data_IF_709911700770
#
_entry.id   IF_709911700770
#
_cell.length_a   1.000
_cell.length_b   1.000
_cell.length_c   1.000
_cell.angle_alpha   90.00
_cell.angle_beta   90.00
_cell.angle_gamma   90.00
#
_symmetry.space_group_name_H-M   'P 1'
#
loop_
_entity.id
_entity.type
_entity.pdbx_description
1 polymer ?
#
# COMPACT_ATOMS: atom_id res chain seq x y z
N UNK A 1 -5.38 -38.70 7.70
CA UNK A 1 -5.52 -38.70 6.16
C UNK A 1 -5.85 -37.56 5.09
N UNK A 2 -4.77 -37.70 4.37
CA UNK A 2 -4.94 -36.67 3.19
C UNK A 2 -6.24 -36.61 2.39
N UNK A 3 -6.72 -35.88 2.50
CA UNK A 3 -7.30 -35.44 0.99
C UNK A 3 -7.88 -34.07 0.26
N UNK A 4 -6.68 -33.51 -0.33
CA UNK A 4 -6.61 -32.24 -1.13
C UNK A 4 -6.03 -32.55 -2.42
N UNK A 5 -6.42 -32.79 -3.42
CA UNK A 5 -6.23 -32.83 -4.66
C UNK A 5 -7.32 -32.05 -5.96
N UNK A 6 -6.43 -31.17 -6.09
CA UNK A 6 -5.88 -30.37 -7.22
C UNK A 6 -7.04 -30.26 -8.53
N UNK A 7 -6.82 -29.04 -8.89
CA UNK A 7 -7.50 -28.26 -10.26
C UNK A 7 -6.49 -27.46 -10.86
N UNK A 8 -5.92 -27.56 -11.96
CA UNK A 8 -5.00 -26.66 -12.98
C UNK A 8 -5.98 -25.80 -13.57
N UNK A 9 -5.16 -24.70 -13.47
CA UNK A 9 -4.75 -23.63 -15.10
C UNK A 9 -6.28 -23.88 -16.07
N UNK A 10 -6.82 -22.42 -16.49
CA UNK A 10 -6.49 -22.11 -17.38
C UNK A 10 -6.65 -20.75 -18.06
N UNK A 11 -5.74 -20.55 -18.77
CA UNK A 11 -4.92 -19.49 -19.72
C UNK A 11 -5.71 -19.73 -20.58
N UNK A 12 -6.53 -18.76 -21.46
CA UNK A 12 -7.03 -18.64 -22.72
C UNK A 12 -7.81 -17.20 -22.88
N UNK A 13 -7.31 -15.86 -23.12
CA UNK A 13 -7.47 -15.36 -24.64
C UNK A 13 -9.18 -14.26 -24.87
N UNK A 14 -8.51 -13.51 -25.07
CA UNK A 14 -9.23 -12.57 -26.56
C UNK A 14 -8.93 -11.45 -26.20
N UNK A 15 -7.57 -10.65 -26.57
CA UNK A 15 -6.95 -8.96 -27.29
C UNK A 15 -7.82 -9.36 -28.51
N UNK A 16 -9.36 -8.93 -28.43
CA UNK A 16 -10.06 -8.32 -29.98
C UNK A 16 -9.86 -6.89 -30.10
N UNK A 17 -9.15 -6.18 -30.42
CA UNK A 17 -9.79 -4.86 -30.48
C UNK A 17 -8.86 -4.78 -32.31
N UNK A 18 -9.30 -4.86 -33.01
CA UNK A 18 -9.54 -4.11 -34.30
C UNK A 18 -10.12 -2.73 -34.18
N UNK A 19 -9.41 -1.82 -34.72
CA UNK A 19 -9.75 -1.33 -35.13
C UNK A 19 -9.30 -0.28 -36.21
N UNK A 20 -10.07 0.16 -37.36
CA UNK A 20 -10.02 0.80 -38.29
C UNK A 20 -8.47 1.62 -39.24
N UNK A 21 -7.90 0.64 -40.33
CA UNK A 21 -7.64 1.62 -40.99
C UNK A 21 -8.28 1.88 -41.95
N UNK A 22 -8.11 3.34 -42.69
CA UNK A 22 -9.10 3.92 -43.39
C UNK A 22 -7.82 4.07 -44.70
N UNK A 23 -7.95 3.74 -45.93
CA UNK A 23 -6.92 4.82 -46.64
C UNK A 23 -7.61 5.87 -47.25
N UNK A 24 -7.23 7.00 -46.87
CA UNK A 24 -7.16 7.90 -47.55
C UNK A 24 -6.05 8.32 -48.65
N UNK A 25 -6.44 8.36 -49.81
CA UNK A 25 -6.05 8.70 -51.43
C UNK A 25 -4.82 9.96 -51.44
N UNK A 26 -3.77 9.70 -52.55
CA UNK A 26 -2.53 10.59 -51.85
C UNK A 26 -3.29 11.87 -52.93
N UNK A 27 -3.19 13.07 -52.46
CA UNK A 27 -2.69 14.13 -53.10
C UNK A 27 -2.38 15.03 -52.35
N UNK A 28 -1.10 15.68 -52.69
CA UNK A 28 -0.64 17.08 -52.98
C UNK A 28 0.47 17.52 -51.84
N UNK A 29 1.93 17.82 -52.45
CA UNK A 29 2.99 18.91 -51.87
C UNK A 29 2.28 19.77 -51.05
N UNK A 30 3.02 20.27 -49.97
CA UNK A 30 3.40 21.26 -49.65
C UNK A 30 4.51 21.25 -48.64
N UNK A 31 5.99 21.83 -48.66
CA UNK A 31 6.69 21.83 -48.08
C UNK A 31 6.59 23.06 -46.90
N UNK A 32 6.44 23.00 -45.59
CA UNK A 32 6.66 23.85 -44.50
C UNK A 32 7.01 22.81 -43.38
N UNK A 33 8.77 22.72 -43.33
CA UNK A 33 9.50 22.55 -42.26
C UNK A 33 9.20 23.57 -40.82
N UNK A 34 7.95 22.95 -39.85
CA UNK A 34 8.25 23.39 -39.11
C UNK A 34 8.66 22.49 -38.01
N UNK A 35 9.90 23.22 -37.14
CA UNK A 35 10.28 21.88 -35.86
C UNK A 35 9.58 21.35 -35.00
N UNK A 36 9.06 20.36 -35.40
CA UNK A 36 8.22 19.61 -34.33
C UNK A 36 8.95 19.74 -32.89
N UNK A 37 7.93 20.57 -31.93
CA UNK A 37 8.34 20.61 -30.96
C UNK A 37 7.46 19.19 -29.95
N UNK A 38 8.32 17.66 -29.96
CA UNK A 38 8.22 16.91 -29.51
C UNK A 38 7.80 17.26 -27.77
N UNK A 39 6.46 17.34 -27.87
CA UNK A 39 5.55 17.88 -26.35
C UNK A 39 5.79 16.38 -25.67
N UNK A 40 6.63 15.65 -25.85
CA UNK A 40 6.02 14.66 -24.40
C UNK A 40 5.66 15.05 -23.54
N UNK A 41 4.09 14.87 -23.65
CA UNK A 41 3.11 14.76 -22.62
C UNK A 41 3.54 13.49 -21.79
N UNK A 42 4.18 13.66 -20.60
CA UNK A 42 4.22 12.40 -19.55
C UNK A 42 2.81 12.06 -19.69
N UNK A 43 2.21 10.93 -19.65
CA UNK A 43 0.90 10.69 -19.27
C UNK A 43 0.93 10.69 -18.04
N UNK A 44 -0.28 10.96 -17.57
CA UNK A 44 -0.40 11.20 -16.07
C UNK A 44 -0.71 9.35 -15.71
N UNK A 45 -0.43 9.26 -14.66
CA UNK A 45 -0.21 7.39 -14.00
C UNK A 45 -1.35 7.32 -14.10
N UNK A 46 -1.39 6.31 -15.04
CA UNK A 46 -3.23 5.48 -14.81
C UNK A 46 -3.28 5.26 -13.37
N UNK A 47 -4.40 5.49 -12.66
CA UNK A 47 -5.18 5.05 -11.40
C UNK A 47 -5.26 3.67 -11.55
N UNK A 48 -4.93 2.38 -11.25
CA UNK A 48 -5.41 1.46 -10.68
C UNK A 48 -5.81 0.66 -9.63
N UNK A 49 -6.47 -0.41 -9.70
CA UNK A 49 -7.54 -0.63 -8.79
C UNK A 49 -6.65 -0.85 -7.32
N UNK A 50 -5.25 -1.37 -7.80
CA UNK A 50 -4.31 -1.67 -6.85
C UNK A 50 -3.90 -0.74 -6.20
N UNK A 51 -3.55 0.35 -6.84
CA UNK A 51 -3.41 2.43 -6.61
C UNK A 51 -4.25 2.23 -5.61
N UNK A 52 -5.76 2.47 -6.09
CA UNK A 52 -6.94 2.40 -5.28
C UNK A 52 -6.71 1.99 -3.37
N UNK A 53 -6.81 0.50 -3.90
CA UNK A 53 -6.26 -0.59 -2.63
C UNK A 53 -4.97 0.30 -1.43
N UNK A 54 -4.02 0.54 -1.94
CA UNK A 54 -2.81 0.93 -1.36
C UNK A 54 -3.03 2.49 -0.82
N UNK A 55 -3.32 3.60 -1.70
CA UNK A 55 -3.93 4.60 -0.97
C UNK A 55 -4.78 4.44 -0.18
N UNK A 56 -5.91 3.44 -0.14
CA UNK A 56 -7.46 3.64 0.82
C UNK A 56 -6.24 3.23 1.62
N UNK A 57 -5.60 2.29 2.46
CA UNK A 57 -4.53 1.64 3.39
C UNK A 57 -3.73 2.70 4.08
N UNK A 58 -3.34 3.64 2.92
CA UNK A 58 -2.49 4.35 3.42
C UNK A 58 -3.13 5.71 4.36
N UNK A 59 -4.39 6.06 3.92
CA UNK A 59 -5.01 7.04 4.36
C UNK A 59 -5.83 6.58 5.46
N UNK A 60 -6.22 4.85 5.67
CA UNK A 60 -6.60 4.08 7.13
C UNK A 60 -5.74 4.48 8.17
N UNK A 61 -4.09 4.37 7.90
CA UNK A 61 -2.85 4.44 8.60
C UNK A 61 -2.70 5.51 9.22
N UNK A 62 -2.28 6.40 8.05
CA UNK A 62 -1.72 7.91 8.39
C UNK A 62 -3.25 8.89 8.74
N UNK A 63 -4.21 8.96 8.12
CA UNK A 63 -5.17 9.75 8.65
C UNK A 63 -6.47 9.86 9.52
N UNK A 64 -6.55 10.99 9.94
CA UNK A 64 -7.75 11.47 11.39
C UNK A 64 -6.82 11.89 12.60
N UNK A 65 -7.66 12.27 13.62
CA UNK A 65 -7.00 12.72 14.91
C UNK A 65 -6.61 11.37 15.30
N UNK A 66 -7.16 10.38 15.05
CA UNK A 66 -6.58 8.97 15.92
C UNK A 66 -6.26 7.75 14.87
N UNK A 67 -5.30 8.33 13.85
CA UNK A 67 -4.59 7.54 13.11
C UNK A 67 -3.66 6.55 13.96
N UNK A 68 -3.48 5.16 13.04
CA UNK A 68 -2.25 4.55 13.69
C UNK A 68 -1.34 4.59 13.51
N UNK A 69 -0.70 5.57 12.80
CA UNK A 69 0.75 5.99 12.96
C UNK A 69 1.00 6.65 14.00
N UNK A 70 -0.19 7.63 14.43
CA UNK A 70 -0.11 8.48 15.67
C UNK A 70 -0.08 7.18 16.83
N UNK A 71 -1.02 6.35 17.15
CA UNK A 71 -0.91 5.79 18.34
C UNK A 71 -0.06 4.95 18.29
N UNK A 72 0.90 4.19 17.09
CA UNK A 72 2.00 3.61 17.00
C UNK A 72 3.08 4.27 17.86
N UNK A 73 3.24 5.61 17.46
CA UNK A 73 4.21 7.23 18.15
C UNK A 73 3.91 6.94 19.69
N UNK A 74 2.87 7.15 19.65
CA UNK A 74 2.37 7.12 21.33
C UNK A 74 2.86 5.83 22.19
N UNK A 75 2.64 5.09 21.72
CA UNK A 75 2.57 3.97 22.57
C UNK A 75 3.91 3.15 22.08
N UNK A 76 5.01 3.05 21.61
CA UNK A 76 6.18 2.29 21.54
C UNK A 76 6.46 2.08 22.75
N UNK A 77 6.78 3.87 23.01
CA UNK A 77 7.43 3.58 24.81
C UNK A 77 7.11 2.94 25.43
N UNK A 78 5.68 3.16 25.90
CA UNK A 78 5.09 2.29 26.37
C UNK A 78 5.13 0.96 26.79
N UNK A 79 6.03 0.00 25.82
CA UNK A 79 6.47 -0.71 25.69
C UNK A 79 7.42 -1.65 26.39
N UNK A 80 8.25 -0.60 26.88
CA UNK A 80 9.51 -0.58 28.07
C UNK A 80 8.74 -1.09 29.41
N UNK A 81 7.22 -1.02 30.05
CA UNK A 81 6.36 -1.58 31.30
C UNK A 81 4.78 -1.83 30.67
N UNK A 82 5.36 -2.97 29.78
CA UNK A 82 3.96 -3.73 29.34
C UNK A 82 2.70 -4.17 30.32
N UNK A 83 3.45 -4.57 31.35
CA UNK A 83 2.41 -4.92 32.66
C UNK A 83 1.49 -3.60 33.22
N UNK A 84 2.22 -2.17 33.07
CA UNK A 84 1.13 -1.81 33.73
C UNK A 84 0.07 -1.16 32.85
N UNK A 85 -1.25 -0.79 33.46
CA UNK A 85 -2.66 -1.27 33.41
C UNK A 85 -2.82 -0.26 32.69
N UNK A 86 -2.60 1.01 32.26
CA UNK A 86 -2.88 2.17 31.39
C UNK A 86 -2.08 1.48 30.43
N UNK A 87 -0.67 1.12 30.31
CA UNK A 87 0.28 1.12 28.99
C UNK A 87 -0.05 -0.22 27.90
N UNK A 88 -0.72 -1.42 28.75
CA UNK A 88 -1.56 -2.38 28.06
C UNK A 88 -2.88 -2.40 27.75
N UNK A 89 -3.82 -1.28 28.09
CA UNK A 89 -4.36 -1.15 27.48
C UNK A 89 -4.38 -0.01 26.07
N UNK A 90 -3.48 0.70 26.26
CA UNK A 90 -2.76 1.62 24.84
C UNK A 90 -2.07 0.34 24.08
N UNK A 91 -1.52 -0.22 24.23
CA UNK A 91 -0.41 -1.32 23.24
C UNK A 91 -1.68 -2.44 23.16
N UNK A 92 -2.52 -2.95 23.35
CA UNK A 92 -3.66 -3.59 23.30
C UNK A 92 -4.85 -2.48 21.91
N UNK A 93 -4.77 -1.32 22.23
CA UNK A 93 -5.74 -0.22 21.17
C UNK A 93 -4.67 -0.12 20.04
N UNK A 94 -3.44 0.18 20.27
CA UNK A 94 -2.41 0.52 19.07
C UNK A 94 -2.43 -1.19 18.33
N UNK A 95 -2.05 -2.15 18.66
CA UNK A 95 -2.43 -3.52 18.32
C UNK A 95 -3.68 -3.57 17.24
N UNK A 96 -4.59 -3.80 17.85
CA UNK A 96 -6.43 -3.88 16.84
C UNK A 96 -6.30 -2.63 15.85
N UNK A 97 -5.52 -1.10 16.23
CA UNK A 97 -5.56 -0.33 14.96
C UNK A 97 -4.93 -0.65 13.86
N UNK A 98 -3.82 -1.07 14.24
CA UNK A 98 -2.55 -1.68 12.91
C UNK A 98 -3.87 -2.93 12.32
N UNK A 99 -4.37 -4.05 13.37
CA UNK A 99 -4.92 -5.13 12.43
C UNK A 99 -6.22 -4.70 11.45
N UNK A 100 -6.77 -3.76 11.83
CA UNK A 100 -8.15 -2.97 11.44
C UNK A 100 -7.39 -2.22 9.85
N UNK A 101 -6.56 -2.00 10.17
CA UNK A 101 -5.72 -1.36 8.57
C UNK A 101 -5.46 -2.49 7.98
N UNK A 102 -4.73 -4.03 8.17
CA UNK A 102 -4.26 -5.18 7.70
C UNK A 102 -5.65 -5.22 7.14
N UNK A 103 -7.15 -5.36 7.06
CA UNK A 103 -8.03 -5.75 6.63
C UNK A 103 -8.46 -4.97 5.19
N UNK A 104 -7.70 -3.87 4.75
CA UNK A 104 -7.13 -3.21 3.59
C UNK A 104 -6.51 -3.24 2.83
N UNK A 105 -5.02 -3.99 3.23
CA UNK A 105 -4.17 -4.06 2.61
C UNK A 105 -3.92 -5.22 1.93
N UNK A 106 -3.48 -4.96 0.80
CA UNK A 106 -2.63 -6.31 -0.07
C UNK A 106 -1.78 -6.75 0.00
N UNK A 107 -1.32 -8.10 -0.30
CA UNK A 107 0.11 -9.13 0.12
C UNK A 107 1.47 -8.04 0.69
N UNK A 108 1.28 -7.25 -0.39
CA UNK A 108 2.54 -6.46 -0.58
C UNK A 108 2.87 -5.34 1.55
N UNK A 109 1.73 -4.33 1.06
CA UNK A 109 1.62 -3.83 2.53
C UNK A 109 1.66 -4.52 3.86
N UNK A 110 0.98 -5.77 3.51
CA UNK A 110 0.99 -6.43 4.86
C UNK A 110 1.73 -7.16 5.00
N UNK A 111 2.88 -7.53 4.63
CA UNK A 111 4.27 -7.44 5.23
C UNK A 111 4.78 -6.21 6.18
N UNK A 112 4.72 -5.27 6.06
CA UNK A 112 5.08 -3.78 6.57
C UNK A 112 4.39 -3.93 7.79
N UNK A 113 3.14 -3.53 7.73
CA UNK A 113 2.11 -4.07 8.67
C UNK A 113 2.53 -5.02 9.91
N UNK A 114 2.68 -6.10 9.09
CA UNK A 114 2.74 -7.09 10.20
C UNK A 114 4.61 -6.76 10.98
N UNK A 115 5.16 -6.17 10.38
CA UNK A 115 6.53 -5.77 11.15
C UNK A 115 6.32 -4.83 11.49
N UNK A 116 5.26 -3.68 11.58
CA UNK A 116 4.86 -2.80 12.73
C UNK A 116 4.04 -3.15 14.20
N UNK A 117 2.93 -4.25 13.73
CA UNK A 117 2.08 -4.92 14.37
C UNK A 117 3.18 -5.60 15.67
N UNK A 118 4.06 -6.36 15.23
CA UNK A 118 4.70 -6.99 15.67
C UNK A 118 5.49 -6.96 17.17
N UNK A 119 5.86 -5.78 17.89
CA UNK A 119 6.00 -5.30 18.81
C UNK A 119 4.97 -5.03 19.96
N UNK A 120 3.30 -4.47 19.32
CA UNK A 120 2.39 -4.57 19.97
C UNK A 120 1.73 -6.22 20.26
N UNK A 121 1.74 -7.04 19.43
CA UNK A 121 1.40 -8.09 19.77
C UNK A 121 1.86 -8.88 20.81
N UNK A 122 3.57 -8.62 20.44
CA UNK A 122 4.79 -9.22 21.60
C UNK A 122 3.99 -8.93 22.96
N UNK A 123 3.56 -8.07 23.19
CA UNK A 123 3.37 -7.33 24.34
C UNK A 123 2.16 -7.71 24.71
N UNK A 124 0.96 -7.76 24.26
CA UNK A 124 -0.05 -8.07 24.28
C UNK A 124 0.00 -9.88 24.85
N UNK A 125 0.56 -10.67 24.44
CA UNK A 125 0.79 -12.11 24.39
C UNK A 125 2.00 -12.16 25.43
N UNK A 126 2.51 -11.37 26.27
CA UNK A 126 3.23 -11.70 26.98
C UNK A 126 5.12 -12.42 26.54
N UNK A 127 4.97 -12.17 25.24
CA UNK A 127 6.86 -12.62 24.86
C UNK A 127 7.43 -11.71 24.60
N UNK A 128 8.45 -12.11 24.34
CA UNK A 128 9.78 -11.16 24.09
C UNK A 128 9.41 -9.98 23.07
N UNK A 129 9.75 -8.55 23.69
CA UNK A 129 9.06 -7.68 22.87
C UNK A 129 10.46 -6.80 22.16
N UNK A 130 10.49 -7.27 21.07
CA UNK A 130 11.52 -6.43 19.63
C UNK A 130 11.27 -5.54 19.50
N UNK A 131 12.12 -4.12 19.25
CA UNK A 131 11.15 -2.95 18.70
C UNK A 131 12.28 -2.76 16.93
N UNK A 132 13.25 -3.63 17.13
CA UNK A 132 14.80 -3.77 16.37
C UNK A 132 13.86 -3.33 14.46
N UNK A 133 13.02 -4.27 13.94
CA UNK A 133 12.60 -3.69 12.81
C UNK A 133 11.44 -2.63 12.94
N UNK A 134 10.94 -2.04 13.89
CA UNK A 134 10.01 -1.02 13.74
C UNK A 134 9.88 -0.32 12.76
N UNK A 135 11.06 0.77 12.88
CA UNK A 135 10.99 1.87 12.22
C UNK A 135 11.31 1.51 10.57
N UNK A 136 12.18 0.46 10.71
CA UNK A 136 12.05 -0.13 9.09
C UNK A 136 11.35 -0.21 8.66
N UNK A 137 10.35 -0.89 9.32
CA UNK A 137 8.77 -1.24 8.85
C UNK A 137 7.60 0.06 8.46
N UNK A 138 8.05 0.94 9.30
CA UNK A 138 7.36 2.39 9.21
C UNK A 138 7.67 2.70 7.85
N UNK A 139 9.53 2.86 7.65
CA UNK A 139 9.48 3.48 6.79
C UNK A 139 9.19 2.77 5.01
N UNK A 140 9.50 2.04 4.94
CA UNK A 140 8.83 0.63 3.90
C UNK A 140 7.56 0.95 3.68
N UNK A 141 6.87 0.84 4.80
CA UNK A 141 5.58 1.13 4.73
C UNK A 141 5.28 2.69 3.96
N UNK A 142 5.64 3.94 4.52
CA UNK A 142 5.54 5.44 4.10
C UNK A 142 6.03 5.23 2.56
N UNK A 143 7.18 4.70 2.29
CA UNK A 143 7.56 4.49 1.00
C UNK A 143 7.05 3.92 0.04
N UNK A 144 5.70 3.23 0.21
CA UNK A 144 4.69 2.32 -0.54
C UNK A 144 4.01 3.16 -0.72
N UNK A 145 3.25 3.99 0.31
CA UNK A 145 2.55 4.92 0.17
C UNK A 145 2.84 5.98 -0.53
N UNK A 146 4.03 6.87 -0.53
CA UNK A 146 4.39 7.35 -1.74
C UNK A 146 4.36 7.06 -2.71
N UNK A 147 4.79 6.01 -3.38
CA UNK A 147 5.07 5.30 -4.53
C UNK A 147 3.67 5.15 -5.15
N UNK A 148 2.71 5.09 -4.43
CA UNK A 148 1.29 5.02 -4.69
C UNK A 148 0.33 6.23 -5.03
N UNK A 149 1.40 7.58 -4.79
CA UNK A 149 0.84 8.70 -5.04
C UNK A 149 -0.06 8.99 -3.71
N UNK A 150 -0.16 8.52 -2.60
CA UNK A 150 -1.18 9.16 -1.14
C UNK A 150 0.25 10.37 -0.75
N UNK A 151 -0.72 11.58 -0.63
CA UNK A 151 -0.62 12.59 0.16
C UNK A 151 -0.63 12.76 1.68
N UNK A 152 0.50 12.92 1.94
CA UNK A 152 0.34 13.01 3.69
C UNK A 152 -0.28 14.24 3.90
N UNK A 153 -0.83 14.46 4.70
CA UNK A 153 -1.06 16.08 5.56
C UNK A 153 -0.09 16.84 5.69
N UNK A 154 0.24 18.04 5.63
CA UNK A 154 1.12 18.78 6.07
C UNK A 154 0.68 19.49 6.67
#
# INVERSE_FOLDING_TARGET
MRKLLAATAALSCALLLASCASPTDPASDDAATTPATETTTEAAPEVTPTVVAVTTTCSTFYGGEYSAERLVTETTPLLATPDDEDAAAAIYTTRERIAAVQNFADPELQENLNGIKAPFEAAVQGETISTSNLQASLDAFRAQCVEAGYAFAS
#
